data_IF_413824802205
#
_entry.id   IF_413824802205
#
_cell.length_a   1.000
_cell.length_b   1.000
_cell.length_c   1.000
_cell.angle_alpha   90.00
_cell.angle_beta   90.00
_cell.angle_gamma   90.00
#
_symmetry.space_group_name_H-M   'P 1'
#
loop_
_entity.id
_entity.type
_entity.pdbx_description
1 polymer ?
#
# COMPACT_ATOMS: atom_id res chain seq x y z
N UNK A 1 -14.95 3.50 -10.64
CA UNK A 1 -14.00 4.06 -9.98
C UNK A 1 -12.77 3.78 -10.69
N UNK A 2 -12.45 3.99 -12.16
CA UNK A 2 -11.76 2.72 -12.84
C UNK A 2 -10.73 3.39 -13.83
N UNK A 3 -10.36 4.70 -13.54
CA UNK A 3 -9.42 5.66 -14.16
C UNK A 3 -8.77 5.77 -13.42
N UNK A 4 -8.75 5.96 -11.49
CA UNK A 4 -8.29 5.97 -10.56
C UNK A 4 -7.48 5.20 -10.16
N UNK A 5 -6.12 5.53 -9.53
CA UNK A 5 -4.91 4.84 -8.95
C UNK A 5 -4.57 5.31 -7.60
N UNK A 6 -4.28 4.58 -7.04
CA UNK A 6 -4.45 4.68 -5.12
C UNK A 6 -3.42 4.56 -5.05
N UNK A 7 -2.08 5.27 -4.48
CA UNK A 7 -0.83 5.64 -3.57
C UNK A 7 -0.68 6.07 -2.27
N UNK A 8 0.11 5.33 -1.77
CA UNK A 8 0.37 5.28 -0.52
C UNK A 8 1.50 4.69 -0.26
N UNK A 9 2.01 4.78 1.08
CA UNK A 9 3.07 4.79 1.78
C UNK A 9 2.98 3.92 3.66
N UNK A 10 3.36 2.80 3.57
CA UNK A 10 3.04 2.33 5.05
C UNK A 10 4.12 1.71 5.86
N UNK A 11 4.57 1.50 6.78
CA UNK A 11 5.85 0.91 7.99
C UNK A 11 5.01 -0.23 8.43
N UNK A 12 5.34 -1.54 7.59
CA UNK A 12 5.40 -2.73 8.20
C UNK A 12 6.37 -3.08 9.09
N UNK A 13 5.95 -3.59 10.21
CA UNK A 13 6.95 -3.92 11.24
C UNK A 13 6.94 -5.66 11.10
N UNK A 14 8.09 -5.84 11.49
CA UNK A 14 8.60 -7.67 10.97
C UNK A 14 7.95 -8.53 12.13
N UNK A 15 7.42 -7.63 13.20
CA UNK A 15 7.04 -8.29 14.18
C UNK A 15 6.02 -7.54 14.84
N UNK A 16 4.86 -8.23 16.01
CA UNK A 16 4.01 -7.48 16.55
C UNK A 16 4.25 -7.29 17.90
N UNK A 17 4.16 -6.26 18.53
CA UNK A 17 4.92 -6.41 19.93
C UNK A 17 4.03 -6.85 21.30
N UNK A 18 2.80 -6.87 20.96
CA UNK A 18 2.31 -7.44 21.78
C UNK A 18 1.44 -9.01 20.89
N UNK A 19 1.09 -10.12 21.04
CA UNK A 19 0.74 -11.16 20.32
C UNK A 19 -0.21 -12.17 21.26
N UNK A 20 -1.11 -12.59 21.45
CA UNK A 20 -1.92 -13.17 22.62
C UNK A 20 -2.06 -14.98 21.70
N UNK A 21 -1.86 -15.85 22.26
CA UNK A 21 -1.90 -17.48 22.05
C UNK A 21 -3.27 -18.09 22.69
N UNK A 22 -3.53 -18.49 21.72
CA UNK A 22 -4.16 -19.77 22.39
C UNK A 22 -3.20 -21.21 22.52
N UNK A 23 -3.44 -21.40 23.63
CA UNK A 23 -1.91 -23.24 23.68
C UNK A 23 -3.47 -24.08 24.55
N UNK A 24 -2.56 -25.05 24.10
CA UNK A 24 -3.54 -26.57 24.46
C UNK A 24 -2.32 -27.02 25.60
N UNK A 25 -3.40 -27.50 26.57
CA UNK A 25 -2.79 -27.63 28.25
C UNK A 25 -1.46 -27.97 28.42
N UNK A 26 -0.68 -28.38 27.75
CA UNK A 26 0.72 -28.69 27.53
C UNK A 26 1.57 -28.52 26.74
N UNK A 27 1.44 -27.05 26.02
CA UNK A 27 1.95 -26.37 24.75
C UNK A 27 2.86 -25.10 25.65
N UNK A 28 4.13 -25.15 25.64
CA UNK A 28 4.80 -23.96 26.38
C UNK A 28 4.52 -22.85 25.23
N UNK A 29 4.26 -21.47 25.68
CA UNK A 29 4.40 -20.57 24.42
C UNK A 29 5.77 -20.09 24.05
N UNK A 30 5.22 -20.09 22.86
CA UNK A 30 6.55 -19.77 22.43
C UNK A 30 7.15 -18.28 22.96
N UNK A 31 8.47 -18.33 22.66
CA UNK A 31 10.01 -17.76 23.62
C UNK A 31 10.36 -16.89 23.08
N UNK A 32 10.32 -15.23 23.37
CA UNK A 32 9.85 -14.38 22.59
C UNK A 32 11.02 -13.37 23.20
N UNK A 33 12.31 -12.77 22.49
CA UNK A 33 13.20 -12.36 22.90
C UNK A 33 13.73 -10.82 23.32
N UNK A 34 12.75 -9.97 22.57
CA UNK A 34 12.47 -8.92 22.44
C UNK A 34 11.55 -8.17 23.55
N UNK A 35 12.62 -7.33 24.39
CA UNK A 35 11.76 -6.68 25.55
C UNK A 35 11.05 -5.61 25.22
N UNK A 36 11.39 -4.78 23.81
CA UNK A 36 10.54 -3.52 23.80
C UNK A 36 10.59 -3.14 22.18
N UNK A 37 9.38 -2.70 22.11
CA UNK A 37 8.90 -1.55 20.67
C UNK A 37 9.64 -1.73 19.89
N UNK A 38 10.77 -0.73 20.31
CA UNK A 38 11.68 -0.15 19.95
C UNK A 38 12.97 -0.99 19.23
N UNK A 39 12.75 -1.86 19.50
CA UNK A 39 13.99 -2.67 18.78
C UNK A 39 13.18 -3.66 17.92
N UNK A 40 11.87 -3.42 17.15
CA UNK A 40 11.44 -4.08 15.86
C UNK A 40 11.68 -3.62 14.59
N UNK A 41 12.40 -4.01 13.67
CA UNK A 41 12.48 -2.99 12.52
C UNK A 41 11.23 -3.31 11.89
N UNK A 42 11.18 -1.82 11.18
CA UNK A 42 10.18 -1.71 10.62
C UNK A 42 10.57 -1.12 8.66
N UNK A 43 9.87 -1.63 7.88
CA UNK A 43 10.15 -1.47 6.67
C UNK A 43 8.94 -0.93 5.98
N UNK A 44 9.48 0.54 5.20
CA UNK A 44 8.39 1.09 5.07
C UNK A 44 8.03 0.94 2.82
N UNK A 45 6.94 0.77 2.81
CA UNK A 45 6.68 0.19 1.40
C UNK A 45 6.15 1.13 0.81
N UNK A 46 6.52 1.51 -0.62
CA UNK A 46 4.84 2.23 -1.03
C UNK A 46 4.45 1.17 -2.36
N UNK A 47 2.83 1.31 -2.29
CA UNK A 47 2.50 1.20 -3.01
C UNK A 47 1.02 1.49 -3.91
N UNK A 48 0.83 1.12 -5.10
CA UNK A 48 0.08 1.85 -6.13
C UNK A 48 -0.92 0.95 -6.14
N UNK A 49 -2.23 1.07 -6.57
CA UNK A 49 -2.91 0.34 -6.31
C UNK A 49 -4.73 0.76 -7.65
N UNK A 50 -4.73 -0.03 -8.38
CA UNK A 50 -5.92 0.62 -9.69
C UNK A 50 -7.03 -0.26 -9.39
N UNK A 51 -8.40 -0.60 -9.20
CA UNK A 51 -9.31 -1.16 -9.59
C UNK A 51 -9.14 -2.07 -10.80
N UNK A 52 -9.19 -3.39 -10.62
CA UNK A 52 -9.38 -4.34 -11.67
C UNK A 52 -9.59 -4.48 -13.07
N UNK A 53 -9.24 -3.89 -14.10
CA UNK A 53 -9.58 -3.94 -15.20
C UNK A 53 -8.85 -4.82 -15.87
N UNK A 54 -7.68 -5.19 -16.20
CA UNK A 54 -6.59 -6.31 -16.45
C UNK A 54 -5.34 -5.66 -15.50
N UNK A 55 -4.98 -5.10 -14.42
CA UNK A 55 -3.83 -4.60 -13.97
C UNK A 55 -3.76 -4.87 -12.78
N UNK A 56 -2.72 -5.49 -12.26
CA UNK A 56 -2.07 -5.10 -11.03
C UNK A 56 -0.73 -4.80 -10.71
N UNK A 57 -1.10 -3.11 -10.94
CA UNK A 57 0.39 -2.04 -10.81
C UNK A 57 1.31 -2.49 -9.50
N UNK A 58 2.71 -3.30 -10.01
CA UNK A 58 3.71 -3.87 -9.43
C UNK A 58 4.21 -3.24 -8.56
N UNK A 59 4.10 -3.41 -7.06
CA UNK A 59 5.09 -3.02 -5.86
C UNK A 59 6.29 -3.11 -6.13
N UNK A 60 7.22 -2.16 -6.08
CA UNK A 60 8.83 -1.78 -5.82
C UNK A 60 9.13 -1.36 -4.75
N UNK A 61 9.43 -2.20 -4.04
CA UNK A 61 9.86 -2.16 -2.56
C UNK A 61 11.58 -1.85 -2.79
N UNK A 62 12.09 -2.08 -3.39
CA UNK A 62 13.53 -1.59 -3.83
C UNK A 62 14.12 -0.74 -2.90
N UNK A 63 13.71 0.14 -3.72
CA UNK A 63 14.39 1.43 -3.54
C UNK A 63 13.83 2.08 -2.04
N UNK A 64 13.21 1.73 -1.29
CA UNK A 64 12.65 2.12 0.00
C UNK A 64 14.21 1.94 1.19
N UNK A 65 14.49 0.50 0.67
CA UNK A 65 15.82 0.09 1.34
C UNK A 65 17.36 0.27 0.94
N UNK A 66 18.18 0.75 1.80
CA UNK A 66 19.50 0.95 1.05
C UNK A 66 20.34 -0.21 1.26
N UNK A 67 21.21 -1.10 0.83
CA UNK A 67 21.94 -1.70 0.88
C UNK A 67 23.65 -1.13 1.73
N UNK A 68 23.77 -2.00 2.59
CA UNK A 68 25.15 -1.62 3.03
C UNK A 68 25.89 -2.78 4.20
N UNK A 69 27.17 -2.53 3.49
CA UNK A 69 28.04 -3.38 4.26
C UNK A 69 28.41 -3.66 5.56
N UNK A 70 28.12 -5.20 6.78
CA UNK A 70 28.21 -5.10 7.93
C UNK A 70 29.00 -4.45 8.23
N UNK A 71 29.71 -3.01 9.19
CA UNK A 71 31.31 -3.33 9.64
C UNK A 71 31.75 -3.86 10.95
N UNK A 72 30.76 -4.49 11.47
CA UNK A 72 30.69 -4.63 12.73
C UNK A 72 30.28 -6.10 12.53
N UNK A 73 30.96 -7.61 13.00
CA UNK A 73 30.51 -8.84 13.67
C UNK A 73 29.85 -9.25 14.43
N UNK A 74 28.36 -9.78 14.36
CA UNK A 74 27.16 -9.70 15.13
C UNK A 74 26.88 -11.56 14.84
N UNK A 75 26.28 -12.15 16.05
CA UNK A 75 26.00 -12.75 16.26
C UNK A 75 24.98 -13.47 14.81
N UNK A 76 24.55 -12.85 14.49
CA UNK A 76 23.29 -13.26 12.72
C UNK A 76 23.93 -12.42 11.97
N UNK A 77 25.32 -11.56 12.08
CA UNK A 77 25.55 -10.72 10.92
C UNK A 77 27.08 -11.04 10.81
N UNK A 78 27.73 -11.85 9.90
CA UNK A 78 29.65 -11.42 9.91
C UNK A 78 29.58 -10.40 9.34
N UNK A 79 30.57 -9.93 9.38
CA UNK A 79 31.14 -8.94 8.73
C UNK A 79 31.41 -8.81 7.61
N UNK A 80 31.24 -8.16 6.62
CA UNK A 80 31.05 -7.71 5.28
C UNK A 80 29.83 -8.36 4.66
N UNK A 81 28.45 -8.64 5.39
CA UNK A 81 27.24 -9.20 4.93
C UNK A 81 27.04 -8.00 4.37
N UNK A 82 26.10 -8.10 2.86
CA UNK A 82 25.30 -7.42 2.22
C UNK A 82 24.12 -7.21 3.44
N UNK A 83 23.89 -6.33 4.12
CA UNK A 83 22.56 -6.02 4.68
C UNK A 83 21.76 -4.60 4.22
N UNK A 84 20.61 -5.21 4.65
CA UNK A 84 19.43 -3.73 4.06
C UNK A 84 18.47 -3.33 5.15
N UNK A 85 19.52 -1.56 4.68
CA UNK A 85 18.66 -0.63 6.15
C UNK A 85 17.53 0.79 4.88
N UNK A 86 16.19 0.40 5.95
CA UNK A 86 15.38 1.33 5.73
C UNK A 86 16.01 2.84 5.22
N UNK A 87 15.74 3.36 4.24
CA UNK A 87 15.91 5.14 4.18
C UNK A 87 14.88 5.58 5.48
N UNK A 88 15.70 6.35 5.74
CA UNK A 88 14.98 7.43 7.65
C UNK A 88 13.93 8.02 7.27
N UNK A 89 14.32 8.92 6.05
CA UNK A 89 13.06 9.89 5.68
C UNK A 89 12.91 9.49 4.08
N UNK A 90 11.59 9.56 3.43
CA UNK A 90 11.20 9.58 2.44
C UNK A 90 11.42 11.67 1.80
N UNK A 91 12.03 11.75 1.25
CA UNK A 91 12.16 12.67 1.20
C UNK A 91 11.78 13.19 -0.74
N UNK A 92 10.84 14.30 -1.36
CA UNK A 92 9.76 14.82 -2.13
C UNK A 92 11.15 14.19 -3.07
N UNK A 93 12.25 14.46 -3.57
CA UNK A 93 12.91 13.89 -4.72
C UNK A 93 13.19 12.09 -4.73
N UNK A 94 12.86 11.44 -3.44
CA UNK A 94 12.96 10.18 -3.49
C UNK A 94 11.53 9.41 -4.34
N UNK A 95 10.07 9.93 -3.74
CA UNK A 95 9.00 10.08 -3.68
C UNK A 95 8.25 10.21 -5.05
N UNK A 96 9.25 11.40 -5.78
CA UNK A 96 9.27 11.67 -7.04
C UNK A 96 9.74 10.65 -8.34
N UNK A 97 10.80 10.32 -7.65
CA UNK A 97 11.86 8.82 -8.72
C UNK A 97 10.50 7.91 -8.08
N UNK A 98 10.20 7.61 -7.38
CA UNK A 98 8.97 6.15 -7.39
C UNK A 98 7.84 6.85 -8.30
N UNK A 99 7.18 7.86 -8.29
CA UNK A 99 6.03 8.13 -8.90
C UNK A 99 6.48 7.88 -10.44
N UNK A 100 7.48 8.24 -10.96
CA UNK A 100 8.26 8.61 -12.22
C UNK A 100 8.50 7.01 -12.63
N UNK A 101 9.10 6.84 -12.32
CA UNK A 101 9.85 5.34 -12.75
C UNK A 101 9.14 4.16 -12.31
N UNK A 102 8.33 4.24 -11.62
CA UNK A 102 7.42 2.50 -10.91
C UNK A 102 5.96 3.18 -11.85
N UNK A 103 5.03 4.27 -11.01
CA UNK A 103 4.10 4.62 -10.71
C UNK A 103 3.80 4.87 -12.42
N UNK A 104 3.66 5.84 -12.94
CA UNK A 104 3.71 6.19 -14.01
C UNK A 104 4.70 5.25 -15.49
N UNK A 105 5.42 4.50 -14.94
CA UNK A 105 5.90 4.21 -16.16
C UNK A 105 4.79 2.73 -16.02
N UNK A 106 4.21 1.85 -14.61
CA UNK A 106 3.46 0.87 -15.24
C UNK A 106 2.39 1.04 -15.90
N UNK A 107 1.69 2.14 -15.25
CA UNK A 107 0.71 2.90 -16.10
C UNK A 107 0.99 2.89 -18.10
N UNK A 108 1.88 3.36 -17.85
CA UNK A 108 1.95 3.79 -19.48
C UNK A 108 2.26 2.19 -20.06
N UNK A 109 2.85 1.03 -19.41
CA UNK A 109 3.03 -0.19 -19.72
C UNK A 109 1.71 -1.32 -19.88
N UNK A 110 0.84 -0.89 -18.75
CA UNK A 110 0.10 -1.99 -18.48
C UNK A 110 -1.80 -1.36 -18.60
N UNK A 111 -1.82 -0.01 -18.78
CA UNK A 111 -3.20 0.32 -19.17
C UNK A 111 -3.28 0.30 -20.26
N UNK A 112 -4.80 0.03 -21.06
CA UNK A 112 -5.27 0.00 -21.82
C UNK A 112 -5.24 1.26 -22.80
N UNK A 113 -4.49 0.83 -24.06
CA UNK A 113 -3.94 2.01 -25.23
C UNK A 113 -4.92 2.95 -25.17
N UNK A 114 -6.53 2.36 -25.10
CA UNK A 114 -7.34 2.66 -25.30
C UNK A 114 -7.96 3.92 -25.11
N UNK A 115 -7.43 4.16 -23.57
CA UNK A 115 -8.15 4.89 -21.92
C UNK A 115 -6.91 6.13 -22.52
N UNK A 116 -5.44 6.06 -23.03
CA UNK A 116 -4.59 6.95 -23.22
C UNK A 116 -4.69 8.46 -23.05
N UNK A 117 -5.99 8.48 -24.16
CA UNK A 117 -6.25 10.04 -23.83
C UNK A 117 -7.66 10.30 -22.73
N UNK A 118 -7.89 9.47 -22.51
CA UNK A 118 -8.95 9.55 -21.07
C UNK A 118 -7.88 10.30 -19.67
N UNK A 119 -8.56 10.69 -19.04
CA UNK A 119 -8.12 10.87 -17.54
C UNK A 119 -7.45 9.98 -16.87
N UNK A 120 -6.33 10.01 -16.52
CA UNK A 120 -6.13 9.18 -15.26
C UNK A 120 -5.60 9.93 -14.52
N UNK A 121 -6.29 9.14 -13.12
CA UNK A 121 -5.75 10.03 -11.68
C UNK A 121 -5.08 8.90 -10.97
N UNK A 122 -3.87 9.50 -10.37
CA UNK A 122 -2.71 9.16 -9.41
C UNK A 122 -2.97 9.93 -8.56
N UNK A 123 -4.29 9.39 -7.30
CA UNK A 123 -4.45 9.78 -5.82
C UNK A 123 -3.20 9.44 -4.90
N UNK A 124 -2.91 10.47 -4.07
CA UNK A 124 -1.89 10.65 -2.87
C UNK A 124 -2.59 11.52 -1.79
N UNK A 125 -2.29 11.41 -0.49
CA UNK A 125 -2.54 11.81 0.72
C UNK A 125 -1.57 13.60 0.41
N UNK A 126 -1.91 13.89 1.44
CA UNK A 126 -1.45 15.24 1.76
C UNK A 126 -0.25 15.44 2.35
N UNK A 127 0.39 14.54 2.59
CA UNK A 127 1.89 14.86 3.22
C UNK A 127 2.89 15.09 2.69
N UNK A 128 3.77 15.84 3.59
CA UNK A 128 4.80 16.88 3.32
C UNK A 128 5.59 16.43 1.95
N UNK A 129 5.94 15.17 2.22
CA UNK A 129 6.84 14.91 0.89
C UNK A 129 6.34 14.62 -0.94
N UNK A 130 4.50 14.85 -0.33
CA UNK A 130 4.17 14.48 -1.93
C UNK A 130 4.52 15.90 -3.06
N UNK A 131 4.27 15.22 -3.92
CA UNK A 131 4.76 15.72 -5.25
C UNK A 131 3.65 17.04 -6.05
N UNK A 132 4.03 17.99 -5.78
CA UNK A 132 2.40 19.29 -6.19
C UNK A 132 2.27 18.56 -7.75
N UNK A 133 0.62 18.75 -8.12
CA UNK A 133 0.36 18.25 -8.73
C UNK A 133 0.82 19.01 -10.48
N UNK A 134 0.89 20.21 -10.25
CA UNK A 134 1.52 20.83 -11.51
C UNK A 134 3.47 20.40 -11.53
N UNK A 135 3.57 19.78 -10.52
CA UNK A 135 5.18 19.62 -11.18
C UNK A 135 5.70 19.27 -12.57
N UNK A 136 6.65 19.78 -13.01
CA UNK A 136 6.70 19.67 -14.37
C UNK A 136 7.52 18.34 -14.90
N UNK A 137 7.82 17.87 -14.17
CA UNK A 137 8.49 15.94 -14.34
C UNK A 137 7.28 15.13 -14.20
N UNK A 138 6.36 15.50 -13.48
CA UNK A 138 5.06 14.93 -13.32
C UNK A 138 4.05 14.72 -14.37
N UNK A 139 4.05 15.98 -15.03
CA UNK A 139 3.35 16.64 -16.21
C UNK A 139 3.71 15.94 -17.47
N UNK A 140 5.36 16.35 -17.33
CA UNK A 140 5.46 15.81 -18.66
C UNK A 140 5.43 14.10 -18.51
N UNK A 141 6.29 13.42 -17.81
CA UNK A 141 6.21 11.81 -18.14
C UNK A 141 4.27 11.85 -18.07
N UNK A 142 3.27 11.96 -17.09
CA UNK A 142 2.28 12.20 -17.84
C UNK A 142 1.31 12.42 -18.98
N UNK A 143 1.92 13.39 -20.09
CA UNK A 143 1.46 13.76 -21.02
C UNK A 143 2.43 12.99 -22.23
N UNK A 144 3.95 12.02 -21.67
CA UNK A 144 4.39 11.57 -22.98
C UNK A 144 3.23 10.58 -23.91
N UNK A 145 3.74 10.91 -25.17
CA UNK A 145 3.05 10.24 -26.17
C UNK A 145 1.73 10.30 -26.44
N UNK A 146 0.81 11.30 -25.91
CA UNK A 146 -0.35 11.29 -25.06
C UNK A 146 -1.47 10.83 -24.56
N UNK A 147 -0.55 10.51 -23.67
CA UNK A 147 -1.30 9.99 -22.19
C UNK A 147 -2.03 11.42 -21.61
N UNK A 148 -2.70 10.98 -20.70
CA UNK A 148 -3.63 11.90 -19.92
C UNK A 148 -3.34 11.44 -18.28
N UNK A 149 -2.43 11.62 -18.02
CA UNK A 149 -1.98 10.91 -16.31
C UNK A 149 -1.72 12.22 -15.49
N UNK A 150 -2.63 12.24 -14.41
CA UNK A 150 -2.72 13.14 -13.29
C UNK A 150 -2.29 13.15 -12.22
N UNK A 151 -2.23 13.93 -11.31
CA UNK A 151 -1.23 13.15 -9.60
C UNK A 151 -1.96 14.46 -8.83
N UNK A 152 -3.71 14.06 -9.00
CA UNK A 152 -4.09 15.21 -7.78
C UNK A 152 -3.82 14.47 -6.34
N UNK A 153 -3.93 15.62 -5.40
CA UNK A 153 -4.50 15.19 -4.21
C UNK A 153 -5.69 14.97 -3.51
N UNK A 154 -5.74 14.20 -2.51
CA UNK A 154 -6.72 13.13 -1.91
C UNK A 154 -7.72 14.57 -1.24
N UNK A 155 -8.92 15.05 -1.72
CA UNK A 155 -9.68 16.72 -1.29
C UNK A 155 -9.76 16.68 0.04
N UNK A 156 -9.41 18.17 0.89
CA UNK A 156 -8.94 18.31 2.18
C UNK A 156 -10.57 18.32 2.46
N UNK A 157 -11.63 18.16 1.93
CA UNK A 157 -12.25 18.36 2.72
C UNK A 157 -13.09 17.12 2.78
N UNK A 158 -12.51 16.02 3.18
CA UNK A 158 -13.00 14.65 3.57
C UNK A 158 -12.84 14.98 4.96
N UNK A 159 -13.97 14.90 6.09
CA UNK A 159 -13.82 15.42 6.95
C UNK A 159 -12.66 15.38 8.12
N UNK A 160 -11.92 13.73 7.79
CA UNK A 160 -10.41 13.40 8.25
C UNK A 160 -9.61 14.20 6.85
N UNK A 161 -9.13 14.78 6.94
CA UNK A 161 -7.32 15.08 5.86
C UNK A 161 -6.65 14.08 5.86
N UNK A 162 -6.52 13.01 7.35
CA UNK A 162 -6.23 11.81 7.05
C UNK A 162 -6.67 10.63 7.26
N UNK A 163 -8.33 10.64 6.85
CA UNK A 163 -9.26 9.09 6.86
C UNK A 163 -8.92 8.14 5.92
N UNK A 164 -8.06 7.12 6.70
CA UNK A 164 -7.57 5.71 5.98
C UNK A 164 -9.18 5.50 4.79
N UNK A 165 -10.24 6.13 5.31
CA UNK A 165 -11.18 5.34 4.65
C UNK A 165 -11.55 5.65 3.15
N UNK A 166 -10.77 6.54 2.81
CA UNK A 166 -11.03 7.19 1.59
C UNK A 166 -9.88 6.61 0.68
N UNK A 167 -9.06 5.67 1.11
CA UNK A 167 -7.82 4.91 0.30
C UNK A 167 -7.98 3.25 0.05
N UNK A 168 -7.88 3.10 -1.16
CA UNK A 168 -7.71 1.69 -1.57
C UNK A 168 -7.15 0.91 -0.64
N UNK A 169 -5.83 1.72 -0.76
CA UNK A 169 -4.42 0.72 0.04
C UNK A 169 -4.80 0.32 1.87
N UNK A 170 -5.16 1.36 2.45
CA UNK A 170 -5.54 1.30 3.30
C UNK A 170 -6.79 0.36 3.80
N UNK A 171 -7.90 0.56 2.94
CA UNK A 171 -9.02 -0.70 3.01
C UNK A 171 -8.40 -2.07 3.33
N UNK A 172 -8.35 -2.07 1.84
CA UNK A 172 -7.55 -3.73 1.63
C UNK A 172 -6.20 -4.32 1.91
N UNK A 173 -5.27 -3.60 0.86
CA UNK A 173 -3.57 -4.41 0.87
C UNK A 173 -3.28 -4.48 2.15
N UNK A 174 -3.32 -3.04 2.63
CA UNK A 174 -2.09 -2.98 3.81
C UNK A 174 -3.07 -3.51 5.15
N UNK A 175 -4.31 -3.70 5.12
CA UNK A 175 -4.71 -4.72 6.33
C UNK A 175 -4.70 -6.24 6.12
N UNK A 176 -4.46 -6.43 4.93
CA UNK A 176 -4.16 -8.00 4.55
C UNK A 176 -2.47 -8.44 5.14
N UNK A 177 -1.47 -7.39 4.99
CA UNK A 177 0.03 -7.94 5.55
C UNK A 177 -0.32 -8.11 6.81
N UNK A 178 -0.48 -7.19 7.76
CA UNK A 178 -0.25 -7.39 9.09
C UNK A 178 -1.17 -8.49 9.69
N UNK A 179 -1.92 -9.17 8.75
CA UNK A 179 -2.78 -10.11 9.31
C UNK A 179 -2.12 -11.22 9.23
N UNK A 180 -1.24 -11.50 7.93
CA UNK A 180 -0.18 -12.71 7.52
C UNK A 180 1.03 -13.08 8.34
N UNK A 181 1.55 -11.77 9.33
CA UNK A 181 1.95 -11.54 10.58
C UNK A 181 2.00 -12.08 11.88
N UNK A 182 0.47 -12.37 12.33
CA UNK A 182 -0.41 -12.85 13.22
C UNK A 182 -0.24 -14.73 12.63
N UNK A 183 0.14 -15.17 11.76
CA UNK A 183 0.01 -16.55 10.98
C UNK A 183 1.13 -17.37 10.64
N UNK A 184 2.25 -16.41 10.65
CA UNK A 184 3.69 -16.66 10.52
C UNK A 184 4.81 -15.81 10.76
N UNK A 185 5.41 -16.39 11.39
CA UNK A 185 6.60 -15.58 12.33
C UNK A 185 7.51 -15.14 11.26
N UNK A 186 7.67 -13.83 11.02
CA UNK A 186 8.97 -13.16 9.84
C UNK A 186 9.46 -12.47 10.61
N UNK A 187 10.45 -13.04 10.18
CA UNK A 187 12.32 -12.70 10.79
C UNK A 187 13.23 -12.13 9.29
N UNK A 188 13.79 -10.83 9.67
CA UNK A 188 14.73 -9.95 8.85
C UNK A 188 13.67 -9.41 7.65
N UNK A 189 14.38 -8.68 7.71
CA UNK A 189 13.67 -7.35 6.46
C UNK A 189 13.63 -8.08 5.47
N UNK A 190 14.89 -8.87 4.92
CA UNK A 190 14.62 -9.77 3.22
C UNK A 190 12.99 -10.17 3.27
N UNK A 191 13.28 -11.11 4.59
CA UNK A 191 11.85 -12.06 4.47
C UNK A 191 10.67 -11.64 4.88
N UNK A 192 10.42 -9.86 5.53
CA UNK A 192 9.48 -9.17 5.59
C UNK A 192 8.88 -8.40 4.02
N UNK A 193 10.16 -7.97 2.99
CA UNK A 193 10.25 -7.61 1.73
C UNK A 193 9.26 -9.19 0.88
N UNK A 194 10.11 -10.24 0.96
CA UNK A 194 9.13 -10.96 0.34
C UNK A 194 7.97 -11.72 0.81
N UNK A 195 7.41 -11.51 1.74
CA UNK A 195 6.09 -11.85 2.27
C UNK A 195 5.05 -10.53 1.59
N UNK A 196 5.67 -8.81 1.74
CA UNK A 196 5.15 -8.19 1.15
C UNK A 196 4.05 -8.55 -0.34
N UNK A 197 5.23 -8.80 -0.82
CA UNK A 197 5.45 -9.10 -2.28
C UNK A 197 4.74 -10.35 -2.32
N UNK A 198 4.49 -11.02 -2.01
CA UNK A 198 3.60 -12.51 -2.27
C UNK A 198 2.29 -12.06 -1.64
N UNK A 199 2.23 -11.28 -0.83
CA UNK A 199 0.58 -10.86 -0.19
C UNK A 199 0.22 -9.93 -1.56
N UNK A 200 0.98 -9.13 -2.20
CA UNK A 200 0.47 -8.92 -3.45
C UNK A 200 -0.02 -9.72 -4.52
N UNK A 201 1.46 -10.43 -4.64
CA UNK A 201 0.99 -10.87 -6.16
C UNK A 201 0.00 -12.67 -5.83
N UNK A 202 0.00 -12.87 -4.53
CA UNK A 202 -1.38 -14.06 -4.48
C UNK A 202 -2.72 -13.18 -4.44
N UNK A 203 -2.89 -11.41 -4.28
CA UNK A 203 -3.92 -10.80 -4.20
C UNK A 203 -4.97 -10.77 -5.21
N UNK A 204 -6.32 -11.71 -5.19
CA UNK A 204 -6.94 -11.79 -6.52
C UNK A 204 -7.65 -10.44 -6.80
N UNK A 205 -8.46 -10.90 -8.36
CA UNK A 205 -8.66 -9.38 -8.70
C UNK A 205 -10.21 -8.86 -8.01
N UNK A 206 -10.79 -10.30 -7.62
CA UNK A 206 -11.94 -10.48 -6.86
C UNK A 206 -11.71 -9.45 -5.66
N UNK A 207 -10.97 -9.87 -4.78
CA UNK A 207 -10.39 -9.27 -3.36
C UNK A 207 -10.20 -7.99 -3.56
N UNK A 208 -9.43 -7.57 -4.49
CA UNK A 208 -9.53 -6.16 -4.92
C UNK A 208 -10.59 -5.09 -5.67
N UNK A 209 -11.35 -5.70 -6.29
CA UNK A 209 -12.58 -5.51 -6.67
C UNK A 209 -13.35 -5.30 -5.38
N UNK A 210 -13.67 -5.90 -4.64
CA UNK A 210 -14.00 -6.20 -3.03
C UNK A 210 -14.30 -4.60 -2.21
N UNK A 211 -12.57 -4.60 -2.07
CA UNK A 211 -11.60 -3.54 -1.63
C UNK A 211 -12.11 -1.91 -2.47
N UNK A 212 -12.49 -1.83 -3.62
CA UNK A 212 -12.49 -0.52 -4.52
C UNK A 212 -14.58 -0.29 -4.21
N UNK A 213 -15.13 -1.73 -3.89
CA UNK A 213 -17.03 -1.42 -3.70
C UNK A 213 -16.71 -1.15 -1.98
N UNK A 214 -15.99 -1.76 -1.20
CA UNK A 214 -16.14 -0.79 0.14
C UNK A 214 -15.76 0.53 0.26
N UNK A 215 -14.47 0.98 -0.68
CA UNK A 215 -14.25 2.39 -0.76
C UNK A 215 -15.82 3.19 -1.36
N UNK A 216 -16.44 2.67 -2.05
CA UNK A 216 -17.87 3.52 -2.55
C UNK A 216 -18.54 3.31 -1.45
N UNK A 217 -18.48 2.34 -0.99
CA UNK A 217 -19.81 2.16 0.19
C UNK A 217 -19.07 3.26 1.39
N UNK A 218 -17.95 3.59 1.82
CA UNK A 218 -17.69 4.74 2.57
C UNK A 218 -17.52 5.95 2.42
N UNK A 219 -17.53 6.00 1.04
CA UNK A 219 -17.91 7.64 0.36
C UNK A 219 -19.37 7.75 0.33
N UNK A 220 -20.41 6.94 0.01
CA UNK A 220 -21.90 6.96 0.41
C UNK A 220 -22.21 6.94 1.67
N UNK A 221 -21.62 6.36 2.57
CA UNK A 221 -22.15 6.60 3.88
C UNK A 221 -21.21 8.36 4.56
N UNK A 222 -20.14 8.74 4.25
CA UNK A 222 -19.88 10.29 4.36
C UNK A 222 -20.94 10.73 3.97
N UNK A 223 -21.02 10.98 2.33
CA UNK A 223 -22.07 11.47 1.92
C UNK A 223 -23.33 11.70 3.10
N UNK A 224 -23.75 10.51 3.30
CA UNK A 224 -24.66 10.58 4.46
C UNK A 224 -24.92 11.14 5.68
N UNK A 225 -23.51 10.91 6.06
CA UNK A 225 -23.63 11.81 7.23
C UNK A 225 -22.81 13.18 7.46
N UNK A 226 -22.90 13.74 5.69
CA UNK A 226 -22.68 15.11 5.63
C UNK A 226 -20.90 15.39 6.15
N UNK A 227 -19.77 14.22 5.86
CA UNK A 227 -18.40 14.06 5.93
C UNK A 227 -18.37 13.84 7.73
N UNK A 228 -19.48 12.99 8.31
CA UNK A 228 -18.73 12.12 9.08
C UNK A 228 -17.92 10.86 9.34
N UNK A 229 -17.45 11.57 10.38
CA UNK A 229 -16.04 9.44 10.26
C UNK A 229 -17.08 8.51 11.45
N UNK A 230 -18.08 9.12 11.77
CA UNK A 230 -18.42 8.11 12.42
C UNK A 230 -19.96 7.43 12.01
N UNK A 231 -19.80 5.85 11.16
CA UNK A 231 -20.59 5.59 10.32
C UNK A 231 -20.77 4.26 10.85
N UNK A 232 -21.49 2.91 10.51
CA UNK A 232 -21.17 2.03 10.57
C UNK A 232 -21.34 1.35 8.82
N UNK A 233 -20.48 0.58 8.12
CA UNK A 233 -20.27 0.21 7.09
C UNK A 233 -21.52 -0.90 6.84
N UNK A 234 -22.32 -0.84 5.73
CA UNK A 234 -23.20 -1.41 5.24
C UNK A 234 -22.80 -2.61 5.01
N UNK A 235 -23.31 -4.04 5.19
CA UNK A 235 -22.89 -5.20 4.39
C UNK A 235 -23.12 -5.59 3.21
N UNK A 236 -22.93 -5.61 1.89
CA UNK A 236 -24.17 -5.06 0.77
C UNK A 236 -23.66 -6.53 -0.02
N UNK A 237 -23.17 -7.72 0.74
CA UNK A 237 -23.74 -8.96 0.54
C UNK A 237 -22.73 -8.91 -0.87
N UNK A 238 -21.92 -8.82 -1.57
CA UNK A 238 -20.83 -8.29 -2.39
C UNK A 238 -21.01 -9.66 -3.49
N UNK A 239 -20.95 -10.76 -3.12
CA UNK A 239 -20.68 -12.08 -3.55
C UNK A 239 -22.02 -12.55 -4.45
N UNK A 240 -23.04 -12.29 -3.72
CA UNK A 240 -24.47 -12.63 -4.20
C UNK A 240 -24.98 -11.67 -5.54
N UNK A 241 -24.40 -10.52 -5.25
CA UNK A 241 -25.17 -9.29 -6.42
C UNK A 241 -23.75 -9.61 -7.70
N UNK A 242 -22.56 -10.22 -7.14
CA UNK A 242 -21.54 -10.67 -8.44
C UNK A 242 -22.04 -11.45 -8.75
N UNK A 243 -22.65 -12.74 -8.52
CA UNK A 243 -23.48 -14.22 -9.00
C UNK A 243 -25.06 -13.51 -9.71
N UNK A 244 -25.72 -12.03 -9.57
CA UNK A 244 -26.42 -11.61 -10.15
C UNK A 244 -25.98 -10.54 -11.69
N UNK A 245 -24.97 -10.47 -11.53
CA UNK A 245 -24.12 -9.42 -12.44
C UNK A 245 -24.77 -7.74 -11.89
N UNK A 246 -25.07 -7.45 -10.37
CA UNK A 246 -25.57 -6.29 -10.10
C UNK A 246 -24.34 -5.56 -9.37
N UNK A 247 -23.52 -6.00 -9.33
CA UNK A 247 -22.33 -4.69 -9.11
C UNK A 247 -21.81 -3.83 -9.87
N UNK A 248 -21.48 -2.58 -9.81
CA UNK A 248 -21.19 -1.74 -10.87
C UNK A 248 -19.81 -1.97 -11.17
#
# INVERSE_FOLDING_TARGET
>A
MDNVVHVDEKWFCEDKYKLSYLLLPRKRPPHRTRKSKRFIPKTMFLAAVARPRVILLRLDTTRIVNEYISQRTSQNRPKGTICTRNIKVVICAVYKAFLLEFVISSITAQWPHDDRRSPILIQQDNAKPHVAPDDPDIVAAGTEGGWCIQLPFQPANSPDPNSPDLNCLDLGLFTAIPSIQNRVPIHGNANLIAAVINAFETMSAETLDNTFLTLQSCMLCILREKGGSRYSLPHIDKKKLRKKDMLP
#
